data_IF_290537887089
#
_entry.id   IF_290537887089
#
_cell.length_a   1.000
_cell.length_b   1.000
_cell.length_c   1.000
_cell.angle_alpha   90.00
_cell.angle_beta   90.00
_cell.angle_gamma   90.00
#
_symmetry.space_group_name_H-M   'P 1'
#
loop_
_entity.id
_entity.type
_entity.pdbx_description
1 polymer ?
#
# COMPACT_ATOMS: atom_id res chain seq x y z
N UNK A 1 -13.56 9.82 -59.79
CA UNK A 1 -13.80 10.92 -60.42
C UNK A 1 -15.21 10.42 -60.29
N UNK A 2 -15.76 11.41 -59.24
CA UNK A 2 -16.67 12.45 -59.84
C UNK A 2 -18.22 12.46 -60.22
N UNK A 3 -19.15 12.25 -60.21
CA UNK A 3 -19.97 13.49 -59.06
C UNK A 3 -21.52 13.11 -59.35
N UNK A 4 -22.24 14.05 -58.02
CA UNK A 4 -23.71 13.90 -57.93
C UNK A 4 -24.44 14.33 -59.27
N UNK A 5 -25.75 14.19 -59.16
CA UNK A 5 -26.97 15.58 -60.07
C UNK A 5 -27.90 14.89 -59.24
N UNK A 6 -28.93 15.88 -58.79
CA UNK A 6 -30.20 15.80 -58.18
C UNK A 6 -31.06 16.13 -59.36
N UNK A 7 -32.90 15.37 -58.44
CA UNK A 7 -33.61 16.18 -59.25
C UNK A 7 -34.60 16.13 -58.03
N UNK A 8 -35.34 17.04 -57.78
CA UNK A 8 -36.89 17.38 -57.26
C UNK A 8 -38.22 16.99 -57.57
N UNK A 9 -39.13 16.22 -57.20
CA UNK A 9 -40.17 16.86 -57.68
C UNK A 9 -41.30 16.97 -56.62
N UNK A 10 -42.22 18.25 -56.77
CA UNK A 10 -43.31 18.78 -56.18
C UNK A 10 -44.39 18.47 -56.01
N UNK A 11 -45.10 19.00 -54.79
CA UNK A 11 -46.68 19.02 -55.19
C UNK A 11 -47.74 17.74 -55.72
N UNK A 12 -48.68 17.85 -55.10
CA UNK A 12 -49.12 18.23 -54.09
C UNK A 12 -50.61 17.67 -53.46
N UNK A 13 -51.35 17.23 -51.65
CA UNK A 13 -52.16 16.63 -51.53
C UNK A 13 -53.51 17.41 -51.13
N UNK A 14 -54.23 17.42 -52.13
CA UNK A 14 -55.62 17.96 -52.03
C UNK A 14 -56.50 17.71 -50.49
N UNK A 15 -57.28 18.93 -50.07
CA UNK A 15 -58.14 19.31 -49.09
C UNK A 15 -59.20 18.76 -49.07
N UNK A 16 -59.47 17.48 -48.65
CA UNK A 16 -60.93 16.94 -48.23
C UNK A 16 -61.49 17.87 -47.23
N UNK A 17 -62.93 17.61 -47.47
CA UNK A 17 -63.39 18.37 -46.02
C UNK A 17 -64.00 17.31 -45.00
N UNK A 18 -64.49 17.84 -43.76
CA UNK A 18 -64.49 17.65 -42.41
C UNK A 18 -65.66 16.69 -42.44
N UNK A 19 -65.25 15.81 -41.72
CA UNK A 19 -66.66 14.71 -41.02
C UNK A 19 -65.99 14.96 -39.36
N UNK A 20 -67.15 15.65 -38.05
CA UNK A 20 -67.02 15.61 -36.72
C UNK A 20 -67.76 14.77 -36.45
N UNK A 21 -67.87 13.57 -35.97
CA UNK A 21 -69.04 12.68 -35.17
C UNK A 21 -68.17 11.89 -34.31
N UNK A 22 -68.32 12.51 -32.89
CA UNK A 22 -68.19 11.60 -31.64
C UNK A 22 -67.75 9.55 -31.86
N UNK A 23 -66.68 9.47 -31.08
CA UNK A 23 -66.12 8.47 -30.38
C UNK A 23 -65.33 8.60 -29.78
N UNK A 24 -65.16 8.70 -28.85
CA UNK A 24 -63.73 9.10 -27.66
C UNK A 24 -63.89 7.38 -27.53
N UNK A 25 -62.99 6.84 -27.90
CA UNK A 25 -62.24 5.28 -28.01
C UNK A 25 -61.11 5.64 -27.00
N UNK A 26 -60.69 5.85 -26.16
CA UNK A 26 -59.76 5.75 -25.29
C UNK A 26 -58.58 5.08 -26.00
N UNK A 27 -57.62 4.94 -26.58
CA UNK A 27 -56.04 4.32 -26.77
C UNK A 27 -55.70 3.83 -25.31
N UNK A 28 -55.68 2.88 -24.96
CA UNK A 28 -55.09 2.61 -23.52
C UNK A 28 -53.81 2.98 -23.86
N UNK A 29 -52.72 3.72 -23.47
CA UNK A 29 -51.78 3.65 -23.64
C UNK A 29 -51.23 2.38 -23.24
N UNK A 30 -50.54 1.53 -24.24
CA UNK A 30 -49.47 0.07 -23.74
C UNK A 30 -48.52 0.86 -22.67
N UNK A 31 -48.78 0.67 -21.51
CA UNK A 31 -47.31 0.52 -20.84
C UNK A 31 -46.12 -0.15 -21.33
N UNK A 32 -44.70 0.68 -21.54
CA UNK A 32 -43.66 0.58 -22.17
C UNK A 32 -43.26 -0.25 -20.92
N UNK A 33 -42.95 -1.78 -21.69
CA UNK A 33 -42.15 -2.65 -20.62
C UNK A 33 -41.21 -2.31 -19.89
N UNK A 34 -40.98 -2.03 -18.85
CA UNK A 34 -39.94 -1.49 -18.14
C UNK A 34 -39.03 -3.16 -18.12
N UNK A 35 -37.88 -2.56 -19.27
CA UNK A 35 -36.47 -2.86 -19.38
C UNK A 35 -35.93 -3.66 -18.03
N UNK A 36 -36.20 -4.70 -17.49
CA UNK A 36 -35.47 -4.96 -16.88
C UNK A 36 -34.09 -5.17 -16.61
N UNK A 37 -33.66 -4.10 -16.28
CA UNK A 37 -31.75 -4.13 -16.51
C UNK A 37 -31.67 -5.01 -15.76
N UNK A 38 -31.45 -6.64 -16.55
CA UNK A 38 -29.83 -7.33 -15.58
C UNK A 38 -28.85 -6.84 -15.68
N UNK A 39 -28.97 -5.60 -14.39
CA UNK A 39 -27.12 -5.69 -13.62
C UNK A 39 -26.90 -7.27 -12.92
N UNK A 40 -26.31 -8.16 -13.39
CA UNK A 40 -25.70 -8.79 -12.72
C UNK A 40 -24.23 -8.26 -12.08
N UNK A 41 -24.23 -7.77 -10.63
CA UNK A 41 -23.42 -7.61 -10.29
C UNK A 41 -22.48 -8.55 -10.28
N UNK A 42 -21.44 -8.65 -11.06
CA UNK A 42 -20.34 -10.03 -11.05
C UNK A 42 -19.63 -9.91 -10.13
N UNK A 43 -20.12 -10.23 -9.06
CA UNK A 43 -18.89 -10.03 -7.76
C UNK A 43 -17.57 -10.99 -7.69
N UNK A 44 -16.43 -9.72 -7.90
CA UNK A 44 -15.37 -10.94 -7.84
C UNK A 44 -15.70 -11.70 -6.17
N UNK A 45 -14.68 -12.94 -6.17
CA UNK A 45 -14.77 -13.65 -4.68
C UNK A 45 -16.37 -14.54 -4.19
N UNK A 46 -17.59 -14.26 -4.93
CA UNK A 46 -18.06 -15.39 -4.50
C UNK A 46 -17.50 -16.92 -3.59
N UNK A 47 -16.74 -17.55 -4.02
CA UNK A 47 -16.44 -18.42 -3.81
C UNK A 47 -15.80 -18.34 -2.02
N UNK A 48 -14.96 -17.13 -1.94
CA UNK A 48 -13.99 -16.50 -0.58
C UNK A 48 -14.80 -15.73 -0.34
N UNK A 49 -15.70 -14.91 -0.17
CA UNK A 49 -16.44 -13.52 0.42
C UNK A 49 -15.99 -13.55 1.63
N UNK A 50 -16.70 -14.63 2.49
CA UNK A 50 -16.98 -14.60 3.94
C UNK A 50 -15.74 -14.89 4.48
N UNK A 51 -14.95 -15.59 3.58
CA UNK A 51 -13.61 -15.97 4.35
C UNK A 51 -12.69 -14.85 4.01
N UNK A 52 -12.46 -13.80 3.04
CA UNK A 52 -12.16 -12.58 3.17
C UNK A 52 -12.61 -11.11 3.97
N UNK A 53 -13.68 -11.40 4.46
CA UNK A 53 -14.30 -10.68 5.32
C UNK A 53 -13.89 -11.46 6.81
N UNK A 54 -13.86 -12.60 6.77
CA UNK A 54 -13.36 -13.25 8.14
C UNK A 54 -11.96 -13.29 8.46
N UNK A 55 -11.26 -12.95 7.46
CA UNK A 55 -9.84 -12.83 7.18
C UNK A 55 -9.23 -11.34 7.69
N UNK A 56 -9.99 -10.37 7.01
CA UNK A 56 -10.04 -8.66 7.42
C UNK A 56 -10.20 -8.37 8.64
N UNK A 57 -11.33 -8.79 9.27
CA UNK A 57 -11.71 -8.44 10.44
C UNK A 57 -10.73 -9.23 11.77
N UNK A 58 -10.10 -10.41 11.72
CA UNK A 58 -8.97 -10.92 12.20
C UNK A 58 -7.87 -10.40 12.25
N UNK A 59 -7.27 -10.12 10.99
CA UNK A 59 -6.35 -9.10 11.10
C UNK A 59 -6.16 -8.11 11.55
N UNK A 60 -7.46 -7.32 11.66
CA UNK A 60 -7.78 -6.25 12.22
C UNK A 60 -8.42 -5.97 13.41
N UNK A 61 -7.79 -7.17 14.49
CA UNK A 61 -8.49 -7.73 15.40
C UNK A 61 -7.67 -6.20 16.79
N UNK A 62 -8.75 -6.34 18.11
CA UNK A 62 -8.42 -5.40 18.72
C UNK A 62 -7.15 -5.64 19.97
N UNK A 63 -6.03 -4.60 19.83
CA UNK A 63 -5.12 -4.88 20.39
C UNK A 63 -3.87 -5.50 19.69
N UNK A 64 -4.04 -5.42 17.90
CA UNK A 64 -3.26 -6.27 17.38
C UNK A 64 -2.50 -5.67 16.16
N UNK A 65 -1.63 -5.52 15.21
CA UNK A 65 -1.70 -5.04 13.99
C UNK A 65 -0.82 -5.97 13.10
N UNK A 66 -0.17 -5.35 12.44
CA UNK A 66 0.56 -6.47 11.45
C UNK A 66 1.95 -5.96 11.50
N UNK A 67 3.24 -6.90 11.38
CA UNK A 67 4.65 -6.68 11.27
C UNK A 67 5.01 -6.71 10.07
N UNK A 68 5.40 -5.86 9.49
CA UNK A 68 5.95 -5.84 7.90
C UNK A 68 7.48 -6.12 7.61
N UNK A 69 7.73 -7.43 7.21
CA UNK A 69 8.77 -8.41 7.15
C UNK A 69 9.30 -8.27 5.85
N UNK A 70 8.12 -7.98 5.10
CA UNK A 70 8.29 -7.75 3.41
C UNK A 70 9.80 -6.83 2.75
N UNK A 71 10.61 -6.70 3.46
CA UNK A 71 11.54 -5.97 2.69
C UNK A 71 12.21 -7.49 1.58
N UNK A 72 12.56 -6.85 -0.11
CA UNK A 72 12.97 -7.54 -0.44
C UNK A 72 14.98 -7.76 -0.36
N UNK A 73 15.26 -8.70 -1.24
CA UNK A 73 16.28 -8.69 -0.98
C UNK A 73 17.61 -7.60 -0.55
N UNK A 74 17.15 -6.61 -2.22
CA UNK A 74 18.03 -5.40 -1.59
C UNK A 74 17.41 -4.66 -0.53
N UNK A 75 16.87 -4.46 -0.18
CA UNK A 75 15.77 -3.87 1.13
C UNK A 75 16.46 -4.43 2.36
N UNK A 76 16.59 -5.57 2.32
CA UNK A 76 16.82 -6.65 3.46
C UNK A 76 18.28 -6.60 3.92
N UNK A 77 18.80 -6.59 2.22
CA UNK A 77 20.81 -6.12 2.74
C UNK A 77 21.04 -4.84 3.47
N UNK A 78 20.32 -3.93 2.64
CA UNK A 78 21.16 -2.21 3.92
C UNK A 78 20.52 -2.34 4.85
N UNK A 79 19.44 -2.98 5.90
CA UNK A 79 19.60 -2.97 7.25
C UNK A 79 20.33 -3.73 7.27
N UNK A 80 20.74 -5.03 6.85
CA UNK A 80 21.91 -6.32 7.51
C UNK A 80 23.52 -5.46 7.64
N UNK A 81 23.49 -4.30 6.23
CA UNK A 81 24.57 -3.78 6.31
C UNK A 81 25.10 -2.31 7.94
N UNK A 82 23.49 -2.40 7.79
CA UNK A 82 23.64 -1.24 9.17
C UNK A 82 24.03 -1.70 10.35
N UNK A 83 24.38 -3.00 10.82
CA UNK A 83 24.57 -4.08 11.64
C UNK A 83 26.14 -4.41 11.61
N UNK A 84 26.54 -4.27 10.17
CA UNK A 84 27.81 -5.37 9.44
C UNK A 84 27.67 -6.11 9.04
N UNK A 85 26.18 -7.39 8.92
CA UNK A 85 26.38 -7.96 8.45
C UNK A 85 25.98 -8.03 6.49
N UNK A 86 26.50 -9.58 6.04
CA UNK A 86 26.22 -9.68 4.32
C UNK A 86 25.24 -9.81 4.22
N UNK A 87 24.43 -9.40 2.92
CA UNK A 87 23.41 -9.69 2.69
C UNK A 87 23.71 -11.22 2.01
N UNK A 88 23.22 -12.13 2.56
CA UNK A 88 23.39 -13.25 2.09
C UNK A 88 22.08 -14.24 2.58
N UNK A 89 21.48 -15.32 1.96
CA UNK A 89 20.67 -15.85 2.31
C UNK A 89 19.89 -16.14 3.76
N UNK A 90 21.41 -16.84 4.37
CA UNK A 90 21.60 -17.28 6.12
C UNK A 90 21.05 -16.33 6.87
N UNK A 91 21.53 -15.17 6.84
CA UNK A 91 21.65 -13.37 7.62
C UNK A 91 19.71 -13.23 7.00
N UNK A 92 19.65 -13.71 6.00
CA UNK A 92 18.26 -13.26 5.89
C UNK A 92 17.10 -14.17 6.57
N UNK A 93 17.26 -15.33 6.49
CA UNK A 93 16.94 -16.20 6.84
C UNK A 93 16.40 -16.09 8.52
N UNK A 94 18.37 -16.19 9.23
CA UNK A 94 18.45 -16.03 10.47
C UNK A 94 17.75 -14.63 11.15
N UNK A 95 17.43 -13.43 10.16
CA UNK A 95 17.02 -12.06 10.95
C UNK A 95 15.77 -12.35 10.41
N UNK A 96 14.58 -12.88 9.79
CA UNK A 96 13.36 -13.25 9.78
C UNK A 96 13.04 -14.32 11.00
N UNK A 97 13.83 -15.57 11.35
CA UNK A 97 13.83 -16.73 12.05
C UNK A 97 13.29 -15.51 13.53
N UNK A 98 14.28 -14.85 13.96
CA UNK A 98 14.59 -13.65 14.75
C UNK A 98 13.19 -13.03 15.02
N UNK A 99 12.65 -12.56 14.42
CA UNK A 99 11.45 -11.88 14.33
C UNK A 99 10.11 -12.87 14.48
N UNK A 100 9.89 -13.84 13.41
CA UNK A 100 8.84 -14.62 13.29
C UNK A 100 8.63 -15.46 14.09
N UNK A 101 9.74 -16.31 15.12
CA UNK A 101 9.55 -17.16 16.51
C UNK A 101 9.35 -16.66 17.45
N UNK A 102 9.72 -14.92 17.55
CA UNK A 102 9.85 -14.48 18.89
C UNK A 102 8.57 -15.11 19.98
N UNK A 103 8.80 -15.57 21.31
CA UNK A 103 7.74 -15.63 22.35
C UNK A 103 6.73 -15.12 22.52
N UNK A 104 5.26 -15.14 22.63
CA UNK A 104 4.37 -14.51 22.70
C UNK A 104 4.03 -12.98 21.59
N UNK A 105 4.80 -12.90 20.60
CA UNK A 105 4.49 -11.93 19.40
C UNK A 105 3.04 -12.12 19.51
N UNK A 106 2.13 -13.02 19.11
CA UNK A 106 1.04 -13.65 18.80
C UNK A 106 0.16 -12.49 19.44
N UNK A 107 0.59 -12.65 20.66
CA UNK A 107 -0.53 -11.24 21.78
C UNK A 107 -0.85 -10.18 20.78
N UNK A 108 -0.17 -9.69 20.15
CA UNK A 108 0.38 -8.15 19.70
C UNK A 108 0.38 -8.01 18.26
N UNK A 109 0.73 -8.79 17.80
CA UNK A 109 0.93 -9.10 15.69
C UNK A 109 -0.09 -10.12 15.71
N UNK A 110 -1.31 -9.63 14.91
CA UNK A 110 -2.15 -10.07 14.35
C UNK A 110 -2.08 -10.82 12.62
N UNK A 111 -1.06 -9.86 11.73
CA UNK A 111 -0.49 -10.46 10.84
C UNK A 111 0.79 -10.22 10.54
N UNK A 112 1.71 -10.97 9.48
CA UNK A 112 2.90 -10.61 9.04
C UNK A 112 3.17 -10.36 7.40
N UNK A 113 3.68 -9.29 6.98
CA UNK A 113 3.91 -9.30 5.49
C UNK A 113 5.04 -10.08 5.32
N UNK A 114 5.17 -10.89 4.23
CA UNK A 114 6.11 -11.56 4.05
C UNK A 114 6.87 -11.39 2.49
N UNK A 115 8.23 -11.19 2.44
CA UNK A 115 8.55 -11.22 0.82
C UNK A 115 8.60 -13.03 0.47
N UNK A 116 8.86 -12.96 -0.72
CA UNK A 116 8.39 -14.18 -1.32
C UNK A 116 9.69 -15.44 -1.27
N UNK A 117 11.04 -14.90 -0.65
CA UNK A 117 11.90 -16.05 -0.25
C UNK A 117 11.40 -16.26 1.06
N UNK A 118 10.87 -15.32 2.06
CA UNK A 118 10.78 -15.99 3.06
C UNK A 118 8.87 -16.30 3.63
N UNK A 119 7.75 -16.63 2.26
CA UNK A 119 6.96 -17.92 2.69
C UNK A 119 7.75 -18.40 2.20
N UNK A 120 8.43 -19.22 1.23
CA UNK A 120 9.01 -20.92 1.13
C UNK A 120 10.03 -20.48 2.08
N UNK A 121 10.98 -20.32 2.93
CA UNK A 121 11.71 -20.27 3.98
C UNK A 121 11.38 -21.38 4.87
N UNK A 122 11.87 -22.47 5.93
CA UNK A 122 11.97 -22.66 6.84
C UNK A 122 13.15 -21.87 7.94
N UNK A 123 12.61 -22.08 9.50
CA UNK A 123 13.47 -21.82 10.45
C UNK A 123 14.97 -22.92 10.51
N UNK A 124 15.72 -23.00 11.08
CA UNK A 124 16.98 -24.01 11.53
C UNK A 124 16.26 -25.14 11.48
N UNK A 125 15.46 -25.41 12.78
CA UNK A 125 15.16 -26.37 12.43
C UNK A 125 13.91 -26.81 11.86
N UNK A 126 13.82 -26.44 10.83
CA UNK A 126 12.84 -27.38 9.67
C UNK A 126 11.27 -27.27 9.81
N UNK A 127 11.11 -26.20 10.96
CA UNK A 127 9.59 -25.67 10.85
C UNK A 127 9.61 -24.59 9.65
N UNK A 128 8.51 -24.65 8.94
CA UNK A 128 8.06 -23.75 8.02
C UNK A 128 7.79 -22.29 8.26
N UNK A 129 8.27 -20.96 7.83
CA UNK A 129 7.57 -19.89 8.51
C UNK A 129 6.00 -19.54 8.69
N UNK A 130 5.50 -19.86 7.85
CA UNK A 130 4.07 -20.02 7.60
C UNK A 130 3.12 -20.82 9.05
N UNK A 131 4.01 -22.18 8.97
CA UNK A 131 3.64 -22.70 10.26
C UNK A 131 4.01 -22.36 11.61
N UNK A 132 5.02 -21.30 11.91
CA UNK A 132 5.52 -21.10 12.89
C UNK A 132 4.52 -20.09 13.42
N UNK A 133 4.19 -18.94 12.43
CA UNK A 133 3.30 -17.92 12.28
C UNK A 133 2.35 -18.17 12.72
N UNK A 134 1.40 -19.15 12.45
CA UNK A 134 0.26 -20.20 12.42
C UNK A 134 0.59 -20.84 13.93
N UNK A 135 1.39 -20.93 14.47
CA UNK A 135 1.14 -21.70 15.44
C UNK A 135 1.40 -20.60 16.53
N UNK A 136 1.85 -19.34 16.33
CA UNK A 136 1.75 -18.10 17.38
C UNK A 136 0.46 -17.11 17.07
N UNK A 137 -0.50 -17.66 16.21
CA UNK A 137 -1.46 -17.26 16.05
C UNK A 137 -1.42 -15.67 15.19
N UNK A 138 -0.65 -15.91 13.89
CA UNK A 138 0.07 -14.07 13.78
C UNK A 138 -0.27 -15.43 11.85
N UNK A 139 -1.56 -14.29 11.22
CA UNK A 139 -1.43 -14.76 9.94
C UNK A 139 -0.22 -14.23 8.55
N UNK A 140 -0.17 -15.07 7.43
CA UNK A 140 0.85 -14.86 6.76
C UNK A 140 0.14 -14.19 5.41
N UNK A 141 1.04 -12.99 5.49
CA UNK A 141 0.88 -12.63 4.08
C UNK A 141 1.85 -12.24 3.48
N UNK A 142 1.46 -11.48 2.54
CA UNK A 142 2.85 -11.69 0.87
C UNK A 142 2.67 -10.57 0.36
N UNK A 143 4.04 -9.77 0.27
CA UNK A 143 4.03 -8.89 -1.07
C UNK A 143 3.99 -9.35 -2.09
N UNK A 144 3.27 -8.98 -3.30
CA UNK A 144 2.63 -8.97 -4.79
C UNK A 144 3.17 -8.32 -5.26
N UNK A 145 3.35 -7.02 -5.33
CA UNK A 145 3.87 -6.22 -6.00
C UNK A 145 5.08 -6.05 -6.85
N UNK A 146 5.70 -5.83 -8.06
CA UNK A 146 6.87 -6.03 -8.66
C UNK A 146 7.92 -5.04 -8.27
N UNK A 147 7.92 -3.61 -7.41
CA UNK A 147 8.25 -2.20 -7.40
C UNK A 147 7.91 -1.36 -8.18
N UNK A 148 7.90 -0.49 -7.93
CA UNK A 148 7.85 0.95 -9.37
C UNK A 148 8.89 1.08 -9.72
N UNK A 149 8.66 2.04 -10.99
CA UNK A 149 9.23 2.00 -12.13
C UNK A 149 8.99 3.32 -12.37
N UNK A 150 9.16 4.28 -12.76
CA UNK A 150 9.64 5.74 -13.29
C UNK A 150 8.34 5.73 -14.22
N UNK A 151 7.47 6.59 -14.22
CA UNK A 151 6.22 7.00 -14.80
C UNK A 151 6.48 8.04 -16.41
N UNK A 152 6.49 7.35 -17.19
CA UNK A 152 6.66 7.62 -18.64
C UNK A 152 5.95 9.20 -18.97
N UNK A 153 6.25 10.29 -18.97
CA UNK A 153 5.02 12.09 -19.41
C UNK A 153 5.07 12.05 -18.12
N UNK A 154 5.57 11.90 -16.38
CA UNK A 154 5.32 12.67 -15.18
C UNK A 154 6.48 13.38 -15.06
N UNK A 155 5.96 13.72 -13.86
CA UNK A 155 7.13 14.85 -13.59
C UNK A 155 8.24 14.10 -12.73
N UNK A 156 9.05 13.40 -13.14
CA UNK A 156 9.65 12.17 -11.85
C UNK A 156 9.36 11.47 -10.88
N UNK A 157 7.73 11.14 -11.78
CA UNK A 157 6.92 10.29 -10.63
C UNK A 157 7.14 8.46 -11.21
N UNK A 158 6.57 7.79 -10.57
CA UNK A 158 6.92 6.14 -10.28
C UNK A 158 5.18 5.71 -10.45
N UNK A 159 5.31 4.52 -11.19
CA UNK A 159 4.12 3.59 -11.14
C UNK A 159 4.29 2.07 -10.29
N UNK A 160 3.68 1.43 -10.10
CA UNK A 160 3.67 0.19 -9.99
C UNK A 160 3.39 -0.89 -10.66
N UNK A 161 4.59 -1.84 -10.54
CA UNK A 161 4.37 -2.87 -11.68
C UNK A 161 3.87 -4.59 -10.70
N UNK A 162 3.34 -5.41 -11.30
CA UNK A 162 3.41 -6.66 -11.17
C UNK A 162 1.61 -7.36 -11.40
N UNK A 163 1.11 -6.80 -12.07
CA UNK A 163 -0.67 -7.43 -12.79
C UNK A 163 -0.18 -8.64 -13.61
N UNK A 164 1.13 -8.50 -14.30
CA UNK A 164 1.16 -9.48 -15.48
C UNK A 164 1.45 -11.16 -14.65
N UNK A 165 0.65 -11.97 -14.20
CA UNK A 165 0.60 -13.51 -13.54
C UNK A 165 -0.12 -12.84 -12.27
N UNK A 166 -0.39 -12.17 -11.86
CA UNK A 166 -0.75 -11.61 -10.30
C UNK A 166 -1.94 -12.75 -10.14
N UNK A 167 -2.56 -13.34 -10.84
CA UNK A 167 -4.16 -13.80 -10.27
C UNK A 167 -3.30 -15.68 -9.66
N UNK A 168 -2.18 -16.23 -11.10
CA UNK A 168 -1.52 -17.42 -10.84
C UNK A 168 -0.31 -17.44 -9.35
N UNK A 169 -0.09 -15.90 -9.35
CA UNK A 169 0.91 -16.05 -8.15
C UNK A 169 -0.13 -16.05 -6.71
N UNK A 170 -0.81 -15.21 -6.47
CA UNK A 170 -2.14 -15.27 -5.90
C UNK A 170 -2.24 -16.20 -5.37
N UNK A 171 -2.79 -17.07 -6.40
CA UNK A 171 -3.53 -19.17 -6.25
C UNK A 171 -2.47 -19.78 -5.56
N UNK A 172 -1.17 -19.35 -6.29
CA UNK A 172 -0.17 -20.15 -5.25
C UNK A 172 0.12 -19.46 -4.07
N UNK A 173 0.46 -18.40 -3.68
CA UNK A 173 0.55 -17.73 -2.55
C UNK A 173 -0.55 -18.33 -1.12
N UNK A 174 -1.86 -18.48 -1.92
CA UNK A 174 -2.52 -18.57 -1.23
C UNK A 174 -2.55 -19.84 -0.72
N UNK A 175 -1.92 -21.18 -1.76
CA UNK A 175 -2.18 -22.68 -1.09
C UNK A 175 -1.06 -22.99 -0.45
N UNK A 176 0.28 -21.80 -0.23
CA UNK A 176 1.46 -21.93 0.48
C UNK A 176 0.88 -21.15 1.63
N UNK A 177 -0.07 -20.47 1.99
CA UNK A 177 -0.66 -20.21 3.21
C UNK A 177 -0.73 -18.54 3.44
N UNK A 178 -0.57 -17.54 3.01
CA UNK A 178 -1.00 -16.74 2.61
C UNK A 178 -2.35 -16.09 2.61
N UNK A 179 -3.00 -15.46 3.35
CA UNK A 179 -4.76 -14.90 3.82
C UNK A 179 -4.36 -13.60 3.55
N UNK A 180 -3.70 -12.85 3.04
CA UNK A 180 -3.56 -11.17 2.65
C UNK A 180 -2.42 -11.34 1.53
N UNK A 181 -2.23 -10.28 1.20
CA UNK A 181 -1.90 -9.38 0.17
C UNK A 181 -1.31 -7.98 0.39
N UNK A 182 -0.01 -7.21 0.09
CA UNK A 182 0.40 -6.27 0.20
C UNK A 182 0.86 -5.40 -1.48
N UNK A 183 0.16 -4.30 -1.81
CA UNK A 183 0.47 -3.70 -2.79
C UNK A 183 0.98 -2.46 -2.74
N UNK A 184 2.31 -2.03 -2.81
CA UNK A 184 3.06 -0.71 -2.84
C UNK A 184 2.75 -0.15 -4.17
N UNK A 185 2.26 1.28 -3.65
CA UNK A 185 2.44 2.03 -4.93
C UNK A 185 2.64 3.96 -4.43
N UNK A 186 3.39 4.77 -4.84
CA UNK A 186 3.34 6.05 -4.12
C UNK A 186 3.06 7.00 -5.03
N UNK A 187 2.71 7.98 -4.38
CA UNK A 187 2.10 9.25 -4.62
C UNK A 187 3.56 10.34 -4.02
N UNK A 188 3.81 11.50 -4.91
CA UNK A 188 4.73 12.24 -4.82
C UNK A 188 3.91 13.58 -4.48
N UNK A 189 4.88 14.74 -3.55
CA UNK A 189 4.10 15.87 -3.25
C UNK A 189 4.79 17.29 -3.91
N UNK A 190 6.43 16.94 -3.80
CA UNK A 190 7.61 17.93 -4.52
C UNK A 190 7.29 18.47 -5.94
N UNK A 191 6.97 17.54 -6.47
CA UNK A 191 6.61 17.68 -8.49
C UNK A 191 4.82 17.49 -8.69
N UNK A 192 4.34 17.94 -7.61
CA UNK A 192 3.01 17.76 -7.88
C UNK A 192 2.59 15.90 -7.46
N UNK A 193 1.15 15.96 -7.23
CA UNK A 193 1.32 14.63 -7.96
C UNK A 193 0.24 14.97 -9.21
N UNK A 194 0.55 14.59 -10.53
CA UNK A 194 -0.03 14.76 -11.85
C UNK A 194 -1.01 13.86 -11.29
N UNK A 195 -2.27 14.52 -12.50
CA UNK A 195 -3.41 13.32 -12.27
C UNK A 195 -3.04 12.12 -13.10
N UNK A 196 -2.09 11.98 -13.98
CA UNK A 196 -1.48 10.51 -14.36
C UNK A 196 -1.14 9.88 -13.18
N UNK A 197 -0.10 10.40 -12.39
CA UNK A 197 0.40 9.31 -11.45
C UNK A 197 -0.74 9.19 -10.40
N UNK A 198 -1.85 9.97 -9.82
CA UNK A 198 -2.78 9.44 -9.00
C UNK A 198 -3.76 8.64 -9.70
N UNK A 199 -4.08 8.76 -10.79
CA UNK A 199 -5.12 7.85 -11.66
C UNK A 199 -4.14 6.79 -11.50
N UNK A 200 -2.84 6.07 -12.18
CA UNK A 200 -2.09 5.02 -12.31
C UNK A 200 -1.81 4.32 -11.25
N UNK A 201 -1.79 5.02 -9.71
CA UNK A 201 -1.48 4.41 -8.38
C UNK A 201 -3.09 3.96 -7.94
N UNK A 202 -4.22 4.71 -8.63
CA UNK A 202 -5.75 4.24 -7.74
C UNK A 202 -6.25 3.13 -8.81
N UNK A 203 -5.80 3.22 -9.99
CA UNK A 203 -6.02 2.37 -11.01
C UNK A 203 -5.56 1.29 -10.92
N UNK A 204 -4.04 1.33 -10.76
CA UNK A 204 -2.94 -0.24 -10.44
C UNK A 204 -3.70 -0.84 -9.41
N UNK A 205 -4.16 -0.21 -7.79
CA UNK A 205 -4.39 -0.71 -6.64
C UNK A 205 -5.74 -1.23 -7.06
N UNK A 206 -6.62 -1.04 -7.60
CA UNK A 206 -7.78 -1.54 -7.68
C UNK A 206 -8.01 -2.96 -8.63
N UNK A 207 -7.25 -2.82 -9.70
CA UNK A 207 -6.72 -3.95 -10.39
C UNK A 207 -6.19 -5.40 -9.58
N UNK A 208 -4.90 -4.87 -8.78
CA UNK A 208 -4.51 -5.93 -7.54
C UNK A 208 -5.50 -6.32 -6.69
N UNK A 209 -6.29 -5.29 -6.13
CA UNK A 209 -7.55 -5.18 -5.08
C UNK A 209 -8.67 -6.32 -5.78
N UNK A 210 -9.06 -6.66 -6.85
CA UNK A 210 -9.92 -7.36 -7.58
C UNK A 210 -9.41 -8.90 -7.70
N UNK A 211 -8.18 -9.00 -8.27
CA UNK A 211 -7.13 -10.12 -8.57
C UNK A 211 -7.08 -10.87 -7.26
N UNK A 212 -6.69 -10.18 -6.12
CA UNK A 212 -6.39 -10.61 -5.04
C UNK A 212 -7.37 -11.44 -4.14
N UNK A 213 -8.83 -10.66 -4.50
CA UNK A 213 -9.71 -11.64 -3.67
C UNK A 213 -10.75 -12.59 -4.55
N UNK A 214 -10.55 -12.20 -6.14
CA UNK A 214 -10.42 -13.95 -6.65
C UNK A 214 -9.54 -14.55 -5.94
N UNK A 215 -8.63 -14.54 -5.50
CA UNK A 215 -7.28 -15.46 -4.99
C UNK A 215 -7.78 -15.95 -3.70
N UNK A 216 -8.49 -15.65 -3.27
CA UNK A 216 -8.77 -15.83 -1.29
C UNK A 216 -7.88 -14.82 -0.48
N UNK A 217 -7.27 -14.01 -0.85
CA UNK A 217 -6.36 -13.07 -0.22
C UNK A 217 -7.29 -11.40 -0.37
N UNK A 218 -6.77 -11.15 0.87
CA UNK A 218 -7.32 -10.25 1.48
C UNK A 218 -6.67 -8.61 1.00
N UNK A 219 -6.89 -8.02 0.23
CA UNK A 219 -5.91 -7.00 -0.56
C UNK A 219 -5.56 -5.70 0.46
N UNK A 220 -4.52 -5.52 0.90
CA UNK A 220 -3.70 -4.43 1.52
C UNK A 220 -3.59 -3.24 0.54
N UNK A 221 -4.30 -2.22 0.42
CA UNK A 221 -4.20 -0.88 -0.32
C UNK A 221 -3.47 -0.17 0.22
N UNK A 222 -2.65 0.27 -0.52
CA UNK A 222 -1.26 1.26 0.17
C UNK A 222 -1.02 2.33 -0.92
N UNK A 223 -1.98 3.55 -0.90
CA UNK A 223 -1.16 4.58 -2.11
C UNK A 223 -0.47 5.30 -1.03
N UNK A 224 1.05 5.45 -0.94
CA UNK A 224 1.84 5.65 0.08
C UNK A 224 2.22 7.02 -0.14
N UNK A 225 1.71 8.17 0.51
CA UNK A 225 1.92 9.73 -0.09
C UNK A 225 3.37 9.85 0.66
N UNK A 226 3.71 10.45 -0.34
CA UNK A 226 5.30 10.08 0.01
C UNK A 226 5.66 11.27 1.43
N UNK A 227 6.89 11.59 2.19
CA UNK A 227 6.96 12.72 2.91
C UNK A 227 7.95 13.70 2.31
N UNK A 228 8.59 13.50 1.40
CA UNK A 228 9.61 14.50 0.82
C UNK A 228 9.07 15.97 0.37
N UNK A 229 9.83 16.86 0.88
CA UNK A 229 9.78 18.56 0.73
C UNK A 229 9.46 18.66 1.87
N UNK A 230 9.27 20.28 1.69
CA UNK A 230 9.08 20.96 2.60
C UNK A 230 8.08 21.73 2.27
N UNK A 231 6.51 20.63 2.48
CA UNK A 231 5.34 20.61 2.38
C UNK A 231 4.33 21.28 3.51
N UNK A 232 3.52 21.72 3.55
CA UNK A 232 2.83 21.77 5.63
C UNK A 232 1.93 20.67 4.92
N UNK A 233 1.42 20.43 6.72
CA UNK A 233 0.20 19.16 6.50
C UNK A 233 -1.10 19.38 5.87
N UNK A 234 -1.38 20.45 5.70
CA UNK A 234 -2.30 21.27 4.65
C UNK A 234 -2.60 20.52 3.74
N UNK A 235 -0.97 20.59 2.97
CA UNK A 235 -0.70 20.54 1.79
C UNK A 235 -0.75 18.92 1.97
N UNK A 236 -0.07 17.73 2.80
CA UNK A 236 -0.15 16.97 2.72
C UNK A 236 -1.75 15.96 2.73
N UNK A 237 -2.62 16.69 3.42
CA UNK A 237 -3.94 16.09 3.50
C UNK A 237 -4.38 16.63 2.60
N UNK A 238 -4.25 17.81 1.88
CA UNK A 238 -4.75 18.29 0.53
C UNK A 238 -4.45 16.96 -0.98
N UNK A 239 -3.20 16.48 -0.44
CA UNK A 239 -3.07 15.03 -1.99
C UNK A 239 -3.78 14.23 -1.43
N UNK A 240 -4.12 14.05 -0.16
CA UNK A 240 -4.23 12.49 0.61
C UNK A 240 -5.55 12.52 0.21
N UNK A 241 -6.35 13.66 0.19
CA UNK A 241 -7.69 13.56 -0.07
C UNK A 241 -8.10 13.67 -1.38
N UNK A 242 -7.46 13.89 -2.27
CA UNK A 242 -7.16 13.95 -3.96
C UNK A 242 -7.25 12.20 -4.25
N UNK A 243 -5.98 11.66 -3.84
CA UNK A 243 -5.75 9.83 -3.99
C UNK A 243 -6.28 9.27 -3.87
N UNK A 244 -7.10 9.37 -2.19
CA UNK A 244 -8.28 8.55 -1.44
C UNK A 244 -9.32 8.89 -2.13
N UNK A 245 -10.04 9.72 -2.93
CA UNK A 245 -11.38 9.85 -3.91
C UNK A 245 -10.93 8.77 -4.86
N UNK A 246 -9.72 8.95 -5.52
CA UNK A 246 -9.71 8.24 -6.77
C UNK A 246 -9.31 6.74 -6.72
N UNK A 247 -8.60 6.57 -5.51
CA UNK A 247 -8.62 4.94 -5.13
C UNK A 247 -10.05 4.18 -4.33
N UNK A 248 -10.88 4.93 -3.73
CA UNK A 248 -11.84 4.20 -4.09
C UNK A 248 -13.11 3.92 -5.18
N UNK A 249 -12.95 5.40 -5.92
CA UNK A 249 -13.10 5.81 -7.17
C UNK A 249 -13.24 3.78 -8.06
N UNK A 250 -11.89 3.89 -7.83
CA UNK A 250 -11.59 3.24 -8.77
C UNK A 250 -11.30 1.44 -8.52
N UNK A 251 -11.97 1.73 -6.88
CA UNK A 251 -11.86 -0.23 -6.30
C UNK A 251 -13.64 -0.30 -6.64
N UNK A 252 -14.07 0.39 -6.48
CA UNK A 252 -15.91 0.32 -7.08
C UNK A 252 -15.96 0.21 -8.36
N UNK A 253 -15.21 0.75 -9.04
CA UNK A 253 -15.55 0.59 -10.80
C UNK A 253 -14.62 -1.15 -11.11
N UNK A 254 -13.73 -1.43 -10.00
CA UNK A 254 -13.44 -3.27 -10.52
C UNK A 254 -14.22 -3.95 -9.72
N UNK A 255 -15.31 -3.64 -8.95
CA UNK A 255 -16.14 -4.25 -8.30
C UNK A 255 -15.27 -5.13 -6.90
N UNK A 256 -14.78 -4.06 -6.44
CA UNK A 256 -13.87 -4.69 -5.42
C UNK A 256 -14.76 -4.45 -3.85
N UNK A 257 -15.07 -5.70 -3.31
CA UNK A 257 -16.08 -5.97 -1.81
C UNK A 257 -14.98 -4.94 -0.86
N UNK A 258 -15.14 -3.86 0.00
CA UNK A 258 -14.70 -3.03 0.56
C UNK A 258 -14.40 -3.67 2.10
N UNK A 259 -15.91 -4.93 2.51
CA UNK A 259 -16.02 -5.49 3.69
C UNK A 259 -14.23 -6.56 3.66
N UNK A 260 -13.62 -6.85 2.72
CA UNK A 260 -12.65 -7.90 2.56
C UNK A 260 -11.98 -7.40 2.05
N UNK A 261 -11.01 -6.30 2.64
CA UNK A 261 -9.84 -5.21 2.31
C UNK A 261 -9.59 -4.44 3.18
N UNK A 262 -8.00 -4.19 3.43
CA UNK A 262 -7.55 -3.73 4.30
C UNK A 262 -6.88 -2.32 4.04
N UNK A 263 -6.80 -1.08 4.25
CA UNK A 263 -6.17 0.01 3.54
C UNK A 263 -4.61 0.35 4.63
N UNK A 264 -3.62 0.72 3.72
CA UNK A 264 -2.44 1.24 4.76
C UNK A 264 -1.64 2.79 4.11
N UNK A 265 -2.58 3.71 4.97
CA UNK A 265 -2.65 4.88 4.39
C UNK A 265 -1.12 5.16 5.08
N UNK A 266 -0.43 6.29 4.36
CA UNK A 266 0.38 7.05 5.40
C UNK A 266 -0.09 8.10 6.43
N UNK A 267 0.13 8.46 7.33
CA UNK A 267 -0.48 9.36 8.14
C UNK A 267 0.00 11.03 7.49
N UNK A 268 -1.07 11.53 7.86
CA UNK A 268 -0.89 12.64 7.24
C UNK A 268 -0.15 14.08 8.33
N UNK A 269 1.22 13.99 8.04
CA UNK A 269 2.14 15.07 8.73
C UNK A 269 2.60 15.79 7.40
N UNK A 270 3.27 17.08 8.28
CA UNK A 270 4.17 17.88 7.48
C UNK A 270 4.92 17.34 6.34
N UNK A 271 5.98 17.43 5.39
CA UNK A 271 7.03 17.41 4.63
C UNK A 271 8.29 16.67 5.89
N UNK A 272 9.07 15.76 5.05
CA UNK A 272 10.13 15.86 5.88
C UNK A 272 11.22 16.91 6.41
N UNK A 273 11.06 18.33 5.55
CA UNK A 273 12.04 19.14 5.24
C UNK A 273 11.56 20.10 5.63
N UNK A 274 9.91 20.45 6.14
CA UNK A 274 9.42 21.73 6.90
C UNK A 274 9.89 21.81 8.22
N UNK A 275 9.62 22.96 8.00
CA UNK A 275 10.38 23.35 8.80
C UNK A 275 9.93 23.00 10.93
N UNK A 276 8.37 23.33 10.30
CA UNK A 276 7.63 22.89 12.18
C UNK A 276 7.17 21.46 12.50
N UNK A 277 7.23 20.92 13.35
CA UNK A 277 7.16 19.43 13.18
C UNK A 277 5.89 19.47 14.17
N UNK A 278 4.51 18.37 13.53
CA UNK A 278 3.09 18.28 14.47
C UNK A 278 3.34 17.64 15.42
N UNK A 279 2.55 17.69 16.48
CA UNK A 279 2.59 17.25 17.59
C UNK A 279 1.82 16.03 17.22
N UNK A 280 1.99 14.97 17.87
CA UNK A 280 1.27 13.25 17.83
C UNK A 280 -0.87 13.82 17.68
N UNK A 281 -0.83 14.82 18.21
CA UNK A 281 -2.65 15.23 18.44
C UNK A 281 -3.15 15.99 16.96
N UNK A 282 -2.41 16.86 16.33
CA UNK A 282 -2.52 17.07 14.98
C UNK A 282 -2.27 16.46 13.88
N UNK A 283 -1.59 15.38 14.30
CA UNK A 283 -1.00 14.49 12.90
C UNK A 283 -2.35 13.62 12.90
N UNK A 284 -3.09 13.53 14.30
CA UNK A 284 -4.32 12.53 14.68
C UNK A 284 -4.91 13.02 14.01
N UNK A 285 -5.46 14.94 14.37
CA UNK A 285 -6.84 15.19 13.62
C UNK A 285 -6.85 15.04 12.58
N UNK A 286 -5.38 15.43 11.97
CA UNK A 286 -5.17 15.49 9.97
C UNK A 286 -5.64 14.04 9.40
N UNK A 287 -5.12 12.85 9.86
CA UNK A 287 -5.22 11.50 9.44
C UNK A 287 -6.85 11.24 9.43
N UNK A 288 -7.26 11.78 10.80
CA UNK A 288 -8.44 10.80 10.86
C UNK A 288 -9.47 12.19 10.10
N UNK A 289 -9.44 13.16 9.92
CA UNK A 289 -10.45 14.25 9.24
C UNK A 289 -10.04 13.58 7.30
N UNK A 290 -8.92 13.35 6.82
CA UNK A 290 -8.84 12.71 5.79
C UNK A 290 -9.47 11.19 5.55
N UNK A 291 -9.56 10.15 6.90
CA UNK A 291 -10.38 8.87 6.55
C UNK A 291 -11.69 9.21 6.80
N UNK A 292 -12.20 10.11 7.93
CA UNK A 292 -13.88 10.85 7.52
C UNK A 292 -14.35 10.85 6.56
N UNK A 293 -13.95 12.00 5.38
CA UNK A 293 -14.16 12.43 4.09
C UNK A 293 -13.84 11.29 2.90
N UNK A 294 -13.01 10.41 2.64
CA UNK A 294 -13.07 9.39 2.04
C UNK A 294 -12.87 8.19 1.49
N UNK A 295 -12.96 7.59 3.10
CA UNK A 295 -12.32 6.21 3.59
C UNK A 295 -14.60 6.00 3.88
N UNK A 296 -15.26 4.73 3.25
CA UNK A 296 -16.32 3.99 3.63
C UNK A 296 -15.92 3.50 4.90
N UNK A 297 -17.14 3.38 5.76
CA UNK A 297 -17.05 2.77 6.53
C UNK A 297 -17.27 0.97 6.57
N UNK A 298 -17.48 0.50 5.67
CA UNK A 298 -17.68 -0.79 5.40
C UNK A 298 -16.20 -1.03 5.37
N UNK A 299 -14.89 -0.64 5.31
CA UNK A 299 -13.70 -1.00 5.30
C UNK A 299 -13.29 -1.60 6.91
N UNK A 300 -13.05 -2.39 7.10
CA UNK A 300 -13.00 -3.13 8.85
C UNK A 300 -11.75 -2.56 9.45
N UNK A 301 -11.12 -2.63 8.60
CA UNK A 301 -9.08 -1.77 9.37
C UNK A 301 -8.77 -0.58 8.95
N UNK A 302 -7.72 0.02 9.09
CA UNK A 302 -6.61 1.05 8.92
C UNK A 302 -5.39 0.48 9.40
N UNK A 303 -4.80 -0.11 8.80
CA UNK A 303 -3.44 -0.23 9.20
C UNK A 303 -2.19 0.67 9.05
N UNK A 304 -2.01 1.71 9.38
CA UNK A 304 -1.37 2.81 9.17
C UNK A 304 0.31 2.19 8.68
N UNK A 305 0.62 3.21 7.90
CA UNK A 305 2.01 2.65 7.78
C UNK A 305 3.20 3.93 8.57
N UNK A 306 4.46 3.91 8.68
CA UNK A 306 5.37 4.80 8.79
C UNK A 306 5.86 5.68 7.89
N UNK A 307 5.53 6.80 7.56
CA UNK A 307 5.76 7.53 6.10
C UNK A 307 6.87 7.73 5.60
N UNK A 308 7.56 6.69 4.51
CA UNK A 308 8.39 6.74 3.61
C UNK A 308 8.84 8.15 2.92
N UNK A 309 10.02 8.36 2.68
CA UNK A 309 10.93 9.59 2.34
C UNK A 309 11.26 8.55 0.36
N UNK A 310 11.46 9.27 -0.24
CA UNK A 310 11.89 9.27 -2.14
C UNK A 310 12.66 10.64 -2.04
N UNK A 311 13.87 10.04 -2.15
CA UNK A 311 14.93 10.91 -2.55
C UNK A 311 15.59 10.72 -4.16
N UNK A 312 15.11 10.93 -5.21
CA UNK A 312 15.58 10.59 -6.45
C UNK A 312 16.99 11.64 -6.64
N UNK A 313 17.89 10.27 -6.82
CA UNK A 313 19.41 11.00 -6.83
C UNK A 313 19.45 11.34 -8.49
N UNK A 314 19.48 12.61 -8.37
CA UNK A 314 20.05 13.34 -10.10
C UNK A 314 21.18 12.13 -10.33
N UNK A 315 20.71 11.82 -11.92
CA UNK A 315 22.17 10.81 -12.74
C UNK A 315 23.44 11.32 -12.72
N UNK A 316 24.28 11.27 -11.96
CA UNK A 316 25.36 11.75 -12.55
C UNK A 316 26.06 11.42 -13.33
N UNK A 317 26.07 11.52 -14.59
CA UNK A 317 26.58 11.28 -15.51
C UNK A 317 28.32 11.18 -15.37
N UNK A 318 28.22 9.43 -15.28
CA UNK A 318 29.68 8.85 -15.11
C UNK A 318 30.78 9.18 -16.58
N UNK A 319 31.35 10.30 -16.67
CA UNK A 319 32.08 10.48 -17.85
C UNK A 319 33.08 9.35 -17.75
N UNK A 320 33.49 8.45 -18.86
CA UNK A 320 34.51 7.99 -18.65
C UNK A 320 35.59 8.19 -19.96
N UNK A 321 36.75 8.86 -19.70
CA UNK A 321 38.01 9.20 -20.53
C UNK A 321 38.52 8.25 -21.01
N UNK A 322 38.10 7.45 -22.15
CA UNK A 322 39.15 6.33 -22.35
C UNK A 322 40.11 7.14 -23.65
N UNK A 323 41.42 7.38 -23.29
CA UNK A 323 42.86 7.91 -23.98
C UNK A 323 42.97 6.44 -24.49
N UNK A 324 43.40 7.28 -26.16
CA UNK A 324 44.44 6.50 -27.03
C UNK A 324 44.66 7.59 -28.13
N UNK A 325 45.97 7.29 -27.93
CA UNK A 325 46.93 8.21 -28.65
C UNK A 325 46.30 9.47 -29.70
N UNK A 326 46.41 10.72 -29.08
CA UNK A 326 45.78 12.05 -29.63
C UNK A 326 44.67 12.22 -30.64
N UNK A 327 43.54 11.18 -29.95
CA UNK A 327 42.21 12.12 -30.39
C UNK A 327 41.38 11.53 -29.42
N UNK A 328 40.65 12.80 -28.79
CA UNK A 328 39.87 13.35 -27.85
C UNK A 328 38.81 12.85 -28.80
N UNK A 329 37.41 11.42 -28.96
CA UNK A 329 36.13 11.19 -28.94
C UNK A 329 35.73 11.11 -27.97
N UNK A 330 34.65 11.89 -28.53
CA UNK A 330 33.60 11.69 -26.83
C UNK A 330 32.25 10.38 -27.80
N UNK A 331 32.56 9.59 -26.77
CA UNK A 331 31.32 8.45 -27.36
C UNK A 331 30.22 8.59 -26.04
N UNK A 332 29.10 8.85 -26.45
CA UNK A 332 28.07 8.76 -25.85
C UNK A 332 27.57 7.44 -26.45
N UNK A 333 27.77 6.35 -25.28
CA UNK A 333 27.16 5.18 -25.30
C UNK A 333 26.10 5.22 -24.84
N UNK A 334 25.30 5.25 -25.84
CA UNK A 334 23.59 4.36 -25.65
C UNK A 334 23.93 2.93 -25.52
N UNK A 335 24.02 2.68 -24.00
CA UNK A 335 24.22 1.69 -23.71
C UNK A 335 22.75 1.52 -22.97
N UNK A 336 21.87 0.77 -23.13
CA UNK A 336 20.66 0.04 -22.82
C UNK A 336 21.21 -0.61 -21.88
N UNK A 337 22.08 -0.85 -20.41
CA UNK A 337 22.25 -1.47 -19.56
C UNK A 337 21.03 -1.22 -18.60
N UNK A 338 19.71 -2.00 -18.33
CA UNK A 338 18.82 -2.29 -17.71
C UNK A 338 19.27 -2.43 -16.44
N UNK A 339 19.92 -1.56 -15.56
CA UNK A 339 20.09 -2.13 -14.19
C UNK A 339 18.87 -1.39 -13.66
N UNK A 340 18.05 -2.43 -13.19
CA UNK A 340 16.85 -3.05 -12.47
C UNK A 340 17.16 -2.18 -10.76
N UNK A 341 17.28 -0.78 -10.57
CA UNK A 341 17.03 -0.51 -9.21
C UNK A 341 16.14 -0.33 -8.90
N UNK A 342 15.62 -0.69 -8.54
CA UNK A 342 14.15 -0.99 -7.41
C UNK A 342 14.75 0.14 -6.26
N UNK A 343 13.91 1.28 -5.88
CA UNK A 343 14.34 2.04 -5.07
C UNK A 343 13.20 2.67 -3.99
N UNK A 344 12.57 1.41 -2.97
CA UNK A 344 12.26 2.28 -2.16
C UNK A 344 12.14 2.02 -0.40
N UNK A 345 12.06 2.87 0.52
CA UNK A 345 11.71 2.48 1.63
C UNK A 345 12.20 3.14 3.29
N UNK A 346 12.70 4.53 3.22
CA UNK A 346 12.59 5.35 4.36
C UNK A 346 11.62 5.86 5.43
N UNK A 347 10.75 5.17 5.96
CA UNK A 347 9.66 5.56 7.35
C UNK A 347 10.61 6.87 7.85
N UNK A 348 10.10 8.11 8.18
CA UNK A 348 10.90 9.11 8.64
C UNK A 348 10.61 9.19 10.02
N UNK A 349 9.62 8.76 10.38
CA UNK A 349 9.17 8.62 12.21
C UNK A 349 9.86 8.14 12.97
N UNK A 350 10.26 8.11 14.42
CA UNK A 350 10.72 7.20 15.15
C UNK A 350 10.12 6.54 15.61
N UNK A 351 10.46 4.84 16.69
CA UNK A 351 9.38 4.30 16.85
C UNK A 351 8.55 4.40 17.85
N UNK A 352 8.70 5.78 19.17
CA UNK A 352 7.81 6.09 19.62
C UNK A 352 7.26 7.14 18.84
N UNK A 353 7.60 8.39 17.72
CA UNK A 353 6.68 8.93 17.47
C UNK A 353 5.46 8.38 16.41
N UNK A 354 5.90 6.86 15.55
CA UNK A 354 5.08 6.52 15.33
C UNK A 354 3.79 5.59 15.92
N UNK A 355 4.29 5.29 17.11
CA UNK A 355 3.59 5.07 18.47
C UNK A 355 2.70 5.89 19.10
N UNK A 356 3.11 6.99 19.39
CA UNK A 356 2.14 8.59 19.56
C UNK A 356 1.31 8.65 19.28
N UNK A 357 1.55 8.88 17.77
CA UNK A 357 0.52 9.28 16.87
C UNK A 357 -0.63 8.02 16.54
N UNK A 358 -0.37 6.78 16.52
CA UNK A 358 -1.44 5.94 16.63
C UNK A 358 -1.95 5.44 17.86
N UNK A 359 -1.29 5.82 18.88
CA UNK A 359 -2.24 6.54 19.94
C UNK A 359 -3.14 7.53 20.14
N UNK A 360 -2.63 8.73 19.54
CA UNK A 360 -3.21 10.07 19.64
C UNK A 360 -4.63 9.67 18.57
N UNK A 361 -4.76 9.10 17.04
CA UNK A 361 -5.41 8.45 16.28
C UNK A 361 -6.68 7.51 17.03
N UNK A 362 -6.20 6.87 18.27
CA UNK A 362 -7.06 6.27 19.06
C UNK A 362 -7.70 6.53 20.00
N UNK A 363 -7.30 7.69 20.61
CA UNK A 363 -7.94 8.97 21.89
C UNK A 363 -9.52 9.40 20.85
N UNK A 364 -9.86 8.93 19.90
CA UNK A 364 -11.12 10.27 19.27
C UNK A 364 -11.78 8.53 18.83
N UNK A 365 -13.32 8.47 18.26
CA UNK A 365 -14.15 7.49 18.22
C UNK A 365 -14.35 7.66 16.89
N UNK A 366 -13.50 6.69 16.08
CA UNK A 366 -13.73 5.95 14.73
C UNK A 366 -14.89 4.68 13.94
N UNK A 367 -15.31 4.87 13.04
CA UNK A 367 -16.31 3.70 12.58
C UNK A 367 -15.42 2.54 12.11
N UNK A 368 -13.95 2.68 12.19
CA UNK A 368 -13.05 1.34 11.15
C UNK A 368 -11.92 1.02 12.74
N UNK A 369 -11.62 -0.19 12.71
CA UNK A 369 -10.18 -0.48 13.78
C UNK A 369 -8.82 0.42 12.82
N UNK A 370 -8.61 1.38 13.92
CA UNK A 370 -7.24 2.09 13.22
C UNK A 370 -6.27 1.51 13.90
N UNK A 371 -5.33 0.72 13.18
CA UNK A 371 -4.07 0.08 14.06
C UNK A 371 -2.87 0.28 12.90
N UNK A 372 -2.09 -0.41 13.23
CA UNK A 372 -0.69 -0.55 12.56
C UNK A 372 0.01 -1.83 11.59
N UNK A 373 0.61 -1.06 10.70
CA UNK A 373 1.13 -1.91 9.57
C UNK A 373 2.51 -1.43 9.75
N UNK A 374 3.47 -1.87 10.44
CA UNK A 374 5.11 -1.10 10.79
C UNK A 374 6.13 -2.16 10.42
N UNK A 375 7.28 -1.80 9.78
CA UNK A 375 8.51 -2.70 9.40
C UNK A 375 9.01 -1.75 10.51
N UNK A 376 10.46 -0.57 10.26
CA UNK A 376 11.41 -0.34 10.58
C UNK A 376 10.97 -0.09 11.97
N UNK A 377 9.47 0.68 12.40
CA UNK A 377 9.30 1.02 13.94
C UNK A 377 8.72 0.20 14.50
N UNK A 378 8.74 -1.29 14.51
CA UNK A 378 8.95 -2.49 14.82
C UNK A 378 10.18 -3.10 15.11
N UNK A 379 11.64 -2.85 14.08
CA UNK A 379 12.30 -3.33 13.55
C UNK A 379 13.68 -2.43 14.16
N UNK A 380 13.74 -1.99 14.04
CA UNK A 380 15.28 -0.89 14.19
C UNK A 380 15.99 -1.48 16.07
N UNK A 381 15.18 -1.21 16.85
CA UNK A 381 15.44 -1.20 18.28
C UNK A 381 15.99 -3.01 18.35
N UNK A 382 15.37 -3.75 17.65
CA UNK A 382 15.37 -5.33 17.64
C UNK A 382 17.06 -5.52 16.77
N UNK A 383 16.96 -5.17 15.41
CA UNK A 383 18.15 -5.22 15.08
C UNK A 383 19.41 -5.11 15.58
N UNK A 384 19.10 -3.62 16.02
CA UNK A 384 20.45 -3.08 16.40
C UNK A 384 20.59 -3.97 17.45
N UNK A 385 19.42 -4.38 18.27
CA UNK A 385 20.25 -5.19 19.38
C UNK A 385 20.63 -6.57 19.43
N UNK A 386 20.67 -6.89 18.35
CA UNK A 386 20.86 -8.83 17.68
C UNK A 386 22.34 -8.30 17.28
N UNK A 387 22.12 -7.52 16.61
CA UNK A 387 23.88 -7.36 15.90
C UNK A 387 24.52 -8.49 14.95
N UNK A 388 23.64 -9.63 14.78
CA UNK A 388 23.68 -10.79 13.82
C UNK A 388 24.59 -11.81 15.12
N UNK A 389 24.46 -11.82 16.47
CA UNK A 389 24.56 -12.40 17.21
C UNK A 389 23.76 -13.72 17.98
N UNK A 390 23.97 -15.01 17.80
CA UNK A 390 23.15 -15.79 18.34
C UNK A 390 22.98 -15.60 19.98
N UNK A 391 23.89 -15.03 20.56
CA UNK A 391 23.53 -14.76 22.17
C UNK A 391 22.72 -13.99 22.88
N UNK A 392 22.28 -12.71 21.19
CA UNK A 392 21.79 -11.64 21.54
C UNK A 392 20.22 -12.02 20.66
N UNK A 393 19.85 -13.16 20.90
CA UNK A 393 18.68 -13.40 20.11
C UNK A 393 17.47 -13.02 21.38
N UNK A 394 17.73 -13.52 22.44
CA UNK A 394 16.85 -13.31 23.36
C UNK A 394 16.53 -11.78 23.90
N UNK A 395 17.49 -10.88 23.86
CA UNK A 395 17.74 -9.60 24.04
C UNK A 395 16.55 -8.56 22.88
N UNK A 396 17.51 -9.19 21.77
CA UNK A 396 16.04 -8.91 20.05
C UNK A 396 15.03 -9.64 20.09
N UNK A 397 14.57 -10.10 20.30
CA UNK A 397 13.14 -11.09 20.35
C UNK A 397 12.26 -9.60 21.39
N UNK A 398 12.65 -9.59 23.34
CA UNK A 398 12.09 -8.76 24.07
C UNK A 398 11.86 -7.57 23.56
N UNK A 399 12.91 -6.81 22.80
CA UNK A 399 12.94 -5.73 21.96
C UNK A 399 11.78 -5.34 21.12
N UNK A 400 11.96 -6.49 20.49
CA UNK A 400 10.90 -6.22 19.49
C UNK A 400 9.70 -6.44 20.46
N UNK A 401 8.75 -7.06 21.18
CA UNK A 401 8.05 -7.25 22.44
C UNK A 401 7.76 -6.27 22.68
N UNK A 402 8.80 -5.51 23.40
CA UNK A 402 8.57 -3.88 24.15
C UNK A 402 7.77 -3.48 22.94
N UNK A 403 8.40 -2.92 21.77
CA UNK A 403 7.74 -2.77 20.26
C UNK A 403 6.37 -2.86 20.41
N UNK A 404 6.02 -4.19 20.07
CA UNK A 404 4.78 -5.09 19.50
C UNK A 404 3.73 -4.56 20.39
N UNK A 405 4.04 -4.45 21.79
CA UNK A 405 3.55 -4.40 22.72
C UNK A 405 2.90 -2.85 22.88
N UNK A 406 3.85 -1.89 22.89
CA UNK A 406 3.43 0.03 22.95
C UNK A 406 3.02 0.16 21.32
N UNK A 407 2.87 -0.81 20.38
CA UNK A 407 1.77 -0.16 19.21
C UNK A 407 0.30 -1.00 19.91
N UNK A 408 0.64 -1.77 20.59
CA UNK A 408 -1.13 -2.62 21.06
C UNK A 408 -1.88 -1.34 21.70
N UNK A 409 -0.86 -0.99 23.09
CA UNK A 409 -1.21 -0.31 23.43
C UNK A 409 -2.24 0.87 22.93
N UNK A 410 -1.28 1.54 22.23
CA UNK A 410 -1.37 2.93 21.35
C UNK A 410 -2.68 2.87 20.20
N UNK A 411 -2.79 1.28 19.95
CA UNK A 411 -3.98 1.16 19.18
C UNK A 411 -5.32 0.69 19.93
N UNK A 412 -5.15 0.60 21.53
CA UNK A 412 -6.57 0.79 22.15
C UNK A 412 -6.44 2.46 22.60
N UNK A 413 -5.40 3.45 22.63
CA UNK A 413 -5.78 4.31 22.55
C UNK A 413 -4.74 4.55 24.39
N UNK A 414 -4.25 3.81 24.98
CA UNK A 414 -3.44 3.65 26.49
C UNK A 414 -2.46 3.33 26.33
N UNK A 415 -1.32 3.76 25.45
CA UNK A 415 -0.04 4.06 25.58
C UNK A 415 0.65 5.46 26.48
N UNK A 416 1.55 5.37 26.68
CA UNK A 416 1.87 6.53 27.21
C UNK A 416 3.90 6.25 27.24
N UNK A 417 4.40 7.87 26.71
CA UNK A 417 5.75 7.24 26.73
C UNK A 417 6.90 7.76 27.54
N UNK A 418 6.54 7.22 28.95
CA UNK A 418 6.98 7.47 30.29
C UNK A 418 8.55 6.97 30.42
N UNK A 419 8.27 5.44 30.27
CA UNK A 419 9.39 4.52 30.12
C UNK A 419 9.76 4.10 29.03
N UNK A 420 10.10 5.10 27.72
CA UNK A 420 10.79 4.77 26.51
C UNK A 420 12.09 5.40 26.84
N UNK A 421 13.27 3.93 26.00
CA UNK A 421 14.66 4.05 26.14
C UNK A 421 15.06 5.38 25.13
N UNK A 422 15.89 6.12 24.86
CA UNK A 422 16.29 7.31 24.25
C UNK A 422 16.43 6.94 22.66
N UNK A 423 17.24 5.69 22.44
CA UNK A 423 17.47 4.99 21.04
C UNK A 423 15.91 4.79 20.19
N UNK A 424 15.09 4.53 21.08
CA UNK A 424 13.48 4.72 20.72
C UNK A 424 12.88 5.69 19.76
N UNK A 425 13.79 6.78 20.68
CA UNK A 425 13.11 8.47 21.00
C UNK A 425 13.70 9.45 19.44
N UNK A 426 14.57 8.55 18.86
CA UNK A 426 15.63 8.88 17.39
C UNK A 426 14.41 8.46 16.31
N UNK A 427 14.84 9.66 15.19
CA UNK A 427 13.75 9.74 13.98
C UNK A 427 15.33 9.09 13.30
N UNK A 428 14.17 8.02 12.51
CA UNK A 428 14.85 6.85 11.40
C UNK A 428 14.46 7.83 10.02
N UNK A 429 14.71 8.99 10.07
CA UNK A 429 14.97 9.71 8.58
C UNK A 429 16.49 9.82 8.15
N UNK A 430 16.59 9.33 6.87
CA UNK A 430 17.85 9.03 6.39
C UNK A 430 17.92 9.80 5.28
N UNK A 431 18.03 11.01 4.93
CA UNK A 431 18.63 11.10 3.19
C UNK A 431 18.55 10.63 2.53
N UNK A 432 18.65 10.88 1.32
CA UNK A 432 19.21 9.98 0.25
C UNK A 432 19.02 8.48 0.27
N UNK A 433 18.30 7.96 1.28
CA UNK A 433 18.26 6.68 1.68
C UNK A 433 17.84 5.60 0.23
N UNK A 434 18.51 5.32 -0.23
CA UNK A 434 18.16 4.10 -1.66
C UNK A 434 17.84 2.78 -0.97
N UNK A 435 17.46 1.71 -1.30
CA UNK A 435 16.55 0.54 -1.02
C UNK A 435 16.95 -0.31 -2.21
#
# INVERSE_FOLDING_TARGET
>A
MAAATASLLKGGVSLGSSQWTNGSKRIESQKAAKAQRASFSIRASASYADELVQTAKSVASPGRGILAVDESNATCGKRLASIGLENNETNRQAYRQLLLTTPGLGQYISGAILFEETLYQSTTDGISFVDAMRKANIMPGIKVDKGLVPLPGSNNESWCQGLDGLASRSAEYYKQGARFAKWRTVVSIPNGPSELAVKEAAWGLARYAAISQDNGLVPIVEPEILLDGDHSIDRTLEVAEKVWAEVFFYLAQNNVMFEGILLKPSMVTPGAEYKEKATPQKVAEYTLKMLKRRVPPAVPGIMVSNLSVFTLVPSLKTLYLVGYHDLFLFVFATGFICLHGTQFLSGGQSEVEATLNLNAMNQSPTPWHVSFSYARALQNTCLKTWKGLPENVEAAQSALLIRARANSLAQLGKYSAENESDDAKKGMFVKDYTY
#
